data_IF_705584380520
#
_entry.id   IF_705584380520
#
_cell.length_a   1.000
_cell.length_b   1.000
_cell.length_c   1.000
_cell.angle_alpha   90.00
_cell.angle_beta   90.00
_cell.angle_gamma   90.00
#
_symmetry.space_group_name_H-M   'P 1'
#
loop_
_entity.id
_entity.type
_entity.pdbx_description
1 polymer ?
#
# COMPACT_ATOMS: atom_id res chain seq x y z
N UNK A 1 -10.06 11.45 -23.21
CA UNK A 1 -10.50 9.49 -23.08
C UNK A 1 -11.64 9.34 -22.59
N UNK A 2 -12.03 9.79 -21.13
CA UNK A 2 -12.82 9.36 -20.14
C UNK A 2 -14.45 8.69 -20.96
N UNK A 3 -14.67 10.06 -21.95
CA UNK A 3 -16.15 9.33 -22.38
C UNK A 3 -15.96 8.70 -23.58
N UNK A 4 -15.19 8.12 -24.13
CA UNK A 4 -14.36 7.85 -25.43
C UNK A 4 -13.75 6.39 -25.32
N UNK A 5 -13.93 5.75 -24.01
CA UNK A 5 -12.56 4.39 -23.81
C UNK A 5 -13.60 3.96 -23.88
N UNK A 6 -14.27 2.86 -25.05
CA UNK A 6 -15.33 2.14 -24.79
C UNK A 6 -14.55 0.53 -23.39
N UNK A 7 -15.29 0.26 -21.96
CA UNK A 7 -14.60 -0.79 -21.55
C UNK A 7 -16.16 -0.93 -20.91
N UNK A 8 -16.81 -2.04 -21.76
CA UNK A 8 -17.91 -2.37 -21.02
C UNK A 8 -17.60 -3.73 -20.72
N UNK A 9 -18.23 -4.05 -19.52
CA UNK A 9 -18.70 -5.55 -19.22
C UNK A 9 -19.06 -6.24 -20.18
N UNK A 10 -18.04 -7.13 -20.63
CA UNK A 10 -18.73 -8.09 -21.41
C UNK A 10 -18.26 -9.71 -20.46
N UNK A 11 -19.83 -10.54 -20.94
CA UNK A 11 -19.62 -11.48 -20.06
C UNK A 11 -20.11 -12.91 -21.04
N UNK A 12 -19.93 -12.60 -21.98
CA UNK A 12 -20.20 -13.66 -22.59
C UNK A 12 -18.73 -14.23 -22.97
N UNK A 13 -17.56 -12.96 -23.17
CA UNK A 13 -16.36 -13.60 -23.35
C UNK A 13 -15.62 -14.37 -22.54
N UNK A 14 -14.82 -15.94 -22.88
CA UNK A 14 -14.02 -16.43 -21.84
C UNK A 14 -12.85 -16.86 -22.19
N UNK A 15 -11.70 -17.22 -21.27
CA UNK A 15 -10.69 -17.83 -21.76
C UNK A 15 -10.56 -19.27 -22.69
N UNK A 16 -9.77 -19.41 -23.92
CA UNK A 16 -9.88 -20.38 -24.16
C UNK A 16 -9.54 -21.57 -23.92
N UNK A 17 -10.04 -23.01 -24.40
CA UNK A 17 -9.63 -24.27 -23.43
C UNK A 17 -8.30 -24.42 -23.66
N UNK A 18 -7.29 -23.99 -22.22
CA UNK A 18 -5.92 -24.36 -21.89
C UNK A 18 -5.33 -23.05 -21.87
N UNK A 19 -5.47 -22.02 -22.50
CA UNK A 19 -5.03 -20.81 -22.68
C UNK A 19 -3.92 -20.29 -21.70
N UNK A 20 -2.80 -19.73 -22.23
CA UNK A 20 -2.03 -19.62 -20.47
C UNK A 20 -2.38 -17.91 -20.54
N UNK A 21 -3.56 -17.77 -19.77
CA UNK A 21 -4.19 -16.17 -19.29
C UNK A 21 -3.25 -15.40 -18.88
N UNK A 22 -2.33 -15.82 -18.53
CA UNK A 22 -0.97 -14.98 -17.67
C UNK A 22 -0.46 -14.43 -18.79
N UNK A 23 0.47 -15.22 -19.92
CA UNK A 23 1.55 -15.22 -21.08
C UNK A 23 -0.14 -13.99 -22.20
N UNK A 24 -1.48 -14.22 -22.22
CA UNK A 24 -2.37 -13.85 -22.75
C UNK A 24 -2.25 -11.86 -22.06
N UNK A 25 -2.06 -12.16 -20.83
CA UNK A 25 -2.48 -11.10 -20.28
C UNK A 25 -1.34 -10.01 -20.23
N UNK A 26 -0.10 -10.62 -20.14
CA UNK A 26 1.53 -9.92 -20.67
C UNK A 26 1.63 -9.95 -22.17
N UNK A 27 0.67 -10.45 -23.09
CA UNK A 27 1.03 -9.67 -24.48
C UNK A 27 0.34 -8.82 -24.97
N UNK A 28 -0.56 -8.46 -24.17
CA UNK A 28 -1.67 -7.18 -24.25
C UNK A 28 -0.78 -5.61 -24.06
N UNK A 29 0.17 -6.21 -22.94
CA UNK A 29 1.50 -4.90 -22.40
C UNK A 29 2.39 -4.45 -23.14
N UNK A 30 2.59 -6.08 -23.07
CA UNK A 30 4.48 -5.95 -23.40
C UNK A 30 5.29 -6.07 -22.67
N UNK A 31 6.54 -4.75 -22.71
CA UNK A 31 7.67 -4.73 -22.11
C UNK A 31 7.25 -3.52 -21.00
N UNK A 32 5.95 -2.84 -20.80
CA UNK A 32 5.10 -1.54 -19.89
C UNK A 32 5.34 -2.27 -18.15
N UNK A 33 5.17 -3.87 -18.44
CA UNK A 33 4.90 -4.67 -17.32
C UNK A 33 6.24 -4.19 -16.15
N UNK A 34 5.94 -4.11 -14.69
CA UNK A 34 6.96 -3.95 -13.63
C UNK A 34 7.64 -5.56 -13.77
N UNK A 35 9.17 -5.46 -13.70
CA UNK A 35 9.58 -6.79 -13.50
C UNK A 35 9.23 -7.56 -12.16
N UNK A 36 9.00 -8.42 -11.76
CA UNK A 36 8.45 -9.28 -10.73
C UNK A 36 9.48 -9.45 -9.89
N UNK A 37 9.97 -8.72 -8.64
CA UNK A 37 11.19 -9.40 -7.89
C UNK A 37 10.56 -10.17 -6.74
N UNK A 38 9.65 -10.86 -6.55
CA UNK A 38 9.46 -12.01 -5.71
C UNK A 38 8.50 -13.25 -6.94
N UNK A 39 9.25 -14.17 -6.83
CA UNK A 39 8.15 -15.16 -7.46
C UNK A 39 7.35 -16.09 -6.75
N UNK A 40 6.44 -15.89 -7.00
CA UNK A 40 5.17 -16.77 -6.20
C UNK A 40 4.80 -18.36 -7.17
N UNK A 41 5.64 -19.22 -6.42
CA UNK A 41 5.67 -20.82 -7.11
C UNK A 41 4.10 -21.60 -6.59
N UNK A 42 3.91 -20.90 -5.44
CA UNK A 42 2.65 -21.23 -4.81
C UNK A 42 1.49 -20.67 -5.05
N UNK A 43 0.84 -20.44 -6.07
CA UNK A 43 -0.52 -19.14 -6.06
C UNK A 43 -1.73 -19.54 -5.66
N UNK A 44 -2.08 -20.74 -5.09
CA UNK A 44 -3.28 -21.58 -4.98
C UNK A 44 -3.76 -22.04 -3.87
N UNK A 45 -2.43 -22.70 -3.32
CA UNK A 45 -2.38 -23.59 -2.01
C UNK A 45 -2.87 -22.75 -0.76
N UNK A 46 -3.36 -23.29 0.36
CA UNK A 46 -3.56 -23.07 1.72
C UNK A 46 -2.49 -22.60 2.47
N UNK A 47 -1.21 -22.40 1.77
CA UNK A 47 0.34 -21.65 2.00
C UNK A 47 0.02 -20.77 1.19
N UNK A 48 -0.16 -20.48 0.02
CA UNK A 48 -0.47 -19.22 -0.41
C UNK A 48 -0.74 -17.88 0.24
N UNK A 49 -2.45 -18.43 1.41
CA UNK A 49 -2.96 -17.66 2.02
C UNK A 49 -2.64 -16.95 2.84
N UNK A 50 -1.73 -18.22 3.56
CA UNK A 50 -1.02 -18.01 4.92
C UNK A 50 0.58 -17.06 4.56
N UNK A 51 0.93 -16.70 3.17
CA UNK A 51 2.12 -16.22 2.95
C UNK A 51 1.56 -14.86 2.41
N UNK A 52 0.84 -14.80 1.52
CA UNK A 52 -0.18 -13.35 1.73
C UNK A 52 -0.54 -12.53 2.50
N UNK A 53 -1.11 -13.45 3.96
CA UNK A 53 -0.95 -12.74 5.04
C UNK A 53 0.08 -12.17 6.06
N UNK A 54 0.99 -13.14 6.18
CA UNK A 54 2.20 -12.52 6.85
C UNK A 54 3.86 -12.31 5.90
N UNK A 55 3.45 -12.17 4.75
CA UNK A 55 5.01 -12.39 4.08
C UNK A 55 4.55 -11.51 3.05
N UNK A 56 3.33 -11.32 1.82
CA UNK A 56 2.86 -10.74 1.05
C UNK A 56 2.02 -9.16 1.48
N UNK A 57 1.22 -9.01 0.88
CA UNK A 57 0.22 -7.73 0.65
C UNK A 57 -0.48 -7.28 2.18
N UNK A 58 -0.84 -8.45 2.23
CA UNK A 58 -1.97 -8.38 3.85
C UNK A 58 -1.34 -8.31 5.16
N UNK A 59 0.08 -7.91 5.18
CA UNK A 59 0.85 -8.30 6.52
C UNK A 59 0.31 -6.43 7.30
N UNK A 60 -0.05 -5.50 6.41
CA UNK A 60 -0.35 -4.39 7.27
C UNK A 60 -1.83 -4.28 7.57
N UNK A 61 -2.27 -5.53 7.48
CA UNK A 61 -4.00 -5.40 7.87
C UNK A 61 -4.00 -6.90 8.83
N UNK A 62 -3.32 -7.67 8.52
CA UNK A 62 -3.86 -8.92 9.98
C UNK A 62 -3.34 -8.14 11.39
N UNK A 63 -4.18 -8.67 11.84
CA UNK A 63 -4.56 -8.30 13.55
C UNK A 63 -3.87 -9.65 14.39
N UNK A 64 -3.56 -9.36 15.58
CA UNK A 64 -4.40 -10.54 16.69
C UNK A 64 -5.34 -10.28 17.16
N UNK A 65 -6.31 -11.46 16.95
CA UNK A 65 -7.83 -11.20 17.29
C UNK A 65 -7.91 -11.10 19.22
N UNK A 66 -8.79 -10.39 19.42
CA UNK A 66 -8.75 -9.86 21.02
C UNK A 66 -8.54 -11.03 21.73
N UNK A 67 -9.37 -12.49 21.56
CA UNK A 67 -9.07 -13.46 22.10
C UNK A 67 -9.06 -14.63 20.82
N UNK A 68 -8.73 -16.02 21.23
CA UNK A 68 -8.67 -16.80 20.33
C UNK A 68 -10.21 -17.32 19.87
N UNK A 69 -10.54 -17.96 19.32
CA UNK A 69 -11.83 -18.58 18.77
C UNK A 69 -11.45 -20.23 19.36
N UNK A 70 -12.90 -20.93 19.36
CA UNK A 70 -12.50 -22.16 19.79
C UNK A 70 -12.09 -22.78 18.86
N UNK A 71 -11.59 -22.48 17.80
CA UNK A 71 -11.50 -23.72 16.44
C UNK A 71 -10.14 -23.22 16.87
N UNK A 72 -9.35 -22.59 17.25
CA UNK A 72 -7.49 -22.03 16.96
C UNK A 72 -7.72 -20.93 16.14
N UNK A 73 -8.64 -20.25 15.80
CA UNK A 73 -8.37 -19.04 14.91
C UNK A 73 -7.45 -17.88 16.18
N UNK A 74 -6.46 -17.58 15.99
CA UNK A 74 -5.63 -16.54 16.44
C UNK A 74 -5.48 -15.12 15.62
N UNK A 75 -5.14 -15.36 14.17
CA UNK A 75 -5.20 -13.57 13.70
C UNK A 75 -6.42 -13.88 12.82
N UNK A 76 -6.59 -12.90 12.64
CA UNK A 76 -7.87 -12.20 11.45
C UNK A 76 -7.12 -11.04 10.52
N UNK A 77 -7.40 -11.43 9.32
CA UNK A 77 -7.37 -10.27 8.15
C UNK A 77 -9.03 -10.03 7.70
N UNK A 78 -9.41 -9.07 7.70
CA UNK A 78 -10.97 -8.90 7.96
C UNK A 78 -11.45 -7.83 7.01
N UNK A 79 -12.19 -8.36 5.70
CA UNK A 79 -12.34 -7.82 4.49
C UNK A 79 -14.01 -8.14 4.65
N UNK A 80 -14.73 -8.77 5.06
CA UNK A 80 -16.22 -8.43 4.83
C UNK A 80 -16.75 -7.21 4.87
N UNK A 81 -16.07 -6.29 5.35
CA UNK A 81 -16.57 -4.70 5.55
C UNK A 81 -16.84 -4.44 3.76
N UNK A 82 -16.18 -5.29 2.81
CA UNK A 82 -16.40 -4.81 0.97
C UNK A 82 -17.78 -5.48 0.81
N UNK A 83 -18.37 -6.22 1.38
CA UNK A 83 -19.25 -7.13 1.16
C UNK A 83 -20.42 -5.76 0.94
N UNK A 84 -20.54 -4.93 1.93
CA UNK A 84 -21.46 -3.37 1.77
C UNK A 84 -21.36 -2.67 0.35
N UNK A 85 -20.10 -3.03 -0.10
CA UNK A 85 -19.72 -2.16 -1.27
C UNK A 85 -20.61 -2.52 -2.55
N UNK A 86 -21.63 -1.86 -2.96
CA UNK A 86 -22.10 -2.20 -4.35
C UNK A 86 -21.21 -2.33 -5.57
N UNK A 87 -21.92 -3.85 -6.03
CA UNK A 87 -20.88 -3.95 -7.34
C UNK A 87 -21.73 -4.43 -8.74
N UNK A 88 -21.52 -4.34 -9.46
CA UNK A 88 -22.12 -4.09 -11.07
C UNK A 88 -23.03 -5.35 -11.08
N UNK A 89 -23.96 -5.55 -11.69
CA UNK A 89 -25.29 -6.83 -11.94
C UNK A 89 -23.76 -8.14 -12.70
N UNK A 90 -23.77 -8.90 -12.42
CA UNK A 90 -22.67 -10.11 -12.77
C UNK A 90 -21.79 -10.59 -11.87
N UNK A 91 -20.96 -9.28 -11.99
CA UNK A 91 -19.85 -9.91 -10.55
C UNK A 91 -19.93 -10.36 -9.32
N UNK A 92 -19.24 -11.41 -8.61
CA UNK A 92 -19.14 -11.41 -7.63
C UNK A 92 -19.24 -10.80 -6.76
N UNK A 93 -20.07 -10.45 -5.45
CA UNK A 93 -19.33 -9.41 -3.91
C UNK A 93 -17.65 -9.59 -4.14
N UNK A 94 -17.15 -8.23 -3.37
CA UNK A 94 -15.99 -8.37 -2.71
C UNK A 94 -16.49 -8.58 -1.35
N UNK A 95 -15.40 -8.93 -0.48
CA UNK A 95 -15.49 -9.86 1.39
C UNK A 95 -15.15 -10.62 1.25
N UNK A 96 -14.19 -11.46 1.98
CA UNK A 96 -14.04 -12.83 3.29
C UNK A 96 -13.14 -12.29 3.93
N UNK A 97 -13.55 -12.63 5.36
CA UNK A 97 -12.70 -12.61 6.41
C UNK A 97 -12.16 -14.07 6.49
N UNK A 98 -10.69 -13.47 6.64
CA UNK A 98 -9.74 -15.26 6.82
C UNK A 98 -9.13 -15.04 8.16
N UNK A 99 -9.29 -16.25 8.76
CA UNK A 99 -8.71 -16.63 10.03
C UNK A 99 -7.94 -17.35 9.98
N UNK A 100 -6.39 -17.40 11.19
CA UNK A 100 -5.49 -18.27 11.13
C UNK A 100 -4.94 -18.52 12.21
N UNK A 101 -4.47 -19.20 12.46
CA UNK A 101 -3.79 -20.15 14.00
C UNK A 101 -2.21 -19.54 14.41
N UNK A 102 -2.19 -19.62 15.59
CA UNK A 102 -1.43 -19.07 16.17
C UNK A 102 0.51 -19.36 15.21
N UNK A 103 0.49 -20.70 14.12
CA UNK A 103 1.46 -20.62 13.50
C UNK A 103 1.58 -19.61 12.02
N UNK A 104 0.21 -19.00 12.09
CA UNK A 104 -0.32 -18.28 10.73
C UNK A 104 -0.51 -19.34 9.88
N UNK A 105 -1.24 -19.88 10.25
CA UNK A 105 -2.24 -21.50 9.02
C UNK A 105 -3.24 -20.52 8.79
N UNK A 106 -4.00 -20.91 8.06
CA UNK A 106 -5.31 -20.77 7.27
C UNK A 106 -6.26 -22.30 8.22
N UNK A 107 -7.08 -21.43 8.79
CA UNK A 107 -8.18 -22.38 9.75
C UNK A 107 -9.51 -22.23 8.93
N UNK A 108 -9.83 -20.72 8.74
CA UNK A 108 -11.44 -21.22 7.61
C UNK A 108 -11.36 -19.52 7.18
N UNK A 109 -12.66 -19.56 6.11
CA UNK A 109 -12.67 -17.70 5.38
C UNK A 109 -14.32 -18.20 5.99
N UNK A 110 -14.41 -16.79 6.47
CA UNK A 110 -16.13 -16.50 6.51
C UNK A 110 -16.42 -15.02 5.51
N UNK A 111 -17.38 -15.73 4.76
CA UNK A 111 -18.09 -14.61 3.51
C UNK A 111 -19.40 -14.60 3.77
N UNK A 112 -20.27 -13.74 2.98
CA UNK A 112 -21.78 -13.73 2.89
C UNK A 112 -22.05 -14.56 4.60
N UNK A 113 -21.80 -14.61 5.54
CA UNK A 113 -22.18 -14.91 7.14
C UNK A 113 -21.82 -16.22 7.19
N UNK A 114 -21.39 -17.05 5.88
CA UNK A 114 -21.02 -18.86 5.66
C UNK A 114 -19.68 -18.93 6.26
N UNK A 115 -19.63 -19.94 7.11
CA UNK A 115 -17.83 -20.28 7.18
C UNK A 115 -17.74 -21.51 6.85
N UNK A 116 -16.18 -21.16 5.74
CA UNK A 116 -15.85 -22.40 4.71
C UNK A 116 -14.35 -22.46 5.46
N UNK A 117 -14.45 -23.93 5.77
CA UNK A 117 -12.62 -24.68 5.71
C UNK A 117 -12.10 -25.24 4.76
N UNK A 118 -10.54 -26.15 4.84
CA UNK A 118 -10.28 -26.19 3.79
C UNK A 118 -11.32 -27.50 3.93
N UNK A 119 -11.33 -28.22 2.53
CA UNK A 119 -11.97 -29.52 1.76
C UNK A 119 -13.52 -29.13 1.66
N UNK A 120 -14.13 -28.14 2.25
CA UNK A 120 -15.44 -28.00 2.03
C UNK A 120 -15.09 -27.53 0.25
N UNK A 121 -16.69 -27.91 -0.59
CA UNK A 121 -16.86 -28.05 -1.59
C UNK A 121 -16.32 -26.51 -2.88
N UNK A 122 -16.58 -25.43 -1.74
CA UNK A 122 -16.23 -24.26 -1.93
C UNK A 122 -15.14 -23.43 -1.83
N UNK A 123 -14.27 -24.30 -1.23
CA UNK A 123 -13.10 -24.09 -0.48
C UNK A 123 -12.12 -23.29 -1.32
N UNK A 124 -11.83 -23.55 -2.93
CA UNK A 124 -10.78 -23.03 -3.70
C UNK A 124 -11.44 -21.42 -4.15
N UNK A 125 -12.94 -21.27 -4.44
CA UNK A 125 -13.39 -20.09 -4.87
C UNK A 125 -13.68 -19.24 -3.90
N UNK A 126 -13.75 -19.42 -2.26
CA UNK A 126 -13.91 -18.80 -1.08
C UNK A 126 -12.55 -18.09 -0.95
N UNK A 127 -11.24 -19.36 -1.24
CA UNK A 127 -9.73 -18.55 -1.36
C UNK A 127 -9.30 -17.90 -2.30
N UNK A 128 -10.32 -17.92 -3.39
CA UNK A 128 -10.33 -17.17 -4.73
C UNK A 128 -11.04 -15.28 -4.18
N UNK A 129 -12.22 -15.07 -3.43
CA UNK A 129 -12.79 -14.17 -2.87
C UNK A 129 -11.87 -13.87 -2.02
N UNK A 130 -11.16 -14.15 -1.55
CA UNK A 130 -10.12 -13.31 -0.47
C UNK A 130 -9.52 -12.74 -1.10
N UNK A 131 -8.59 -13.37 -1.68
CA UNK A 131 -7.43 -13.05 -2.87
C UNK A 131 -7.68 -12.07 -3.15
N UNK A 132 -9.03 -11.90 -3.89
CA UNK A 132 -9.29 -10.96 -4.80
C UNK A 132 -9.77 -9.76 -4.10
N UNK A 133 -10.45 -9.79 -2.91
CA UNK A 133 -11.02 -8.84 -2.12
C UNK A 133 -9.71 -8.03 -1.64
N UNK A 134 -8.37 -8.82 -1.31
CA UNK A 134 -7.54 -8.07 -0.67
C UNK A 134 -6.90 -6.93 -1.62
N UNK A 135 -6.30 -7.51 -2.54
CA UNK A 135 -6.51 -7.05 -3.31
C UNK A 135 -6.84 -5.46 -3.82
N UNK A 136 -8.34 -5.45 -3.53
CA UNK A 136 -8.93 -4.25 -4.27
C UNK A 136 -9.08 -3.65 -2.98
N UNK A 137 -9.14 -3.79 -1.88
CA UNK A 137 -8.98 -2.96 -0.56
C UNK A 137 -7.03 -2.26 -0.31
N UNK A 138 -5.97 -3.03 -0.93
CA UNK A 138 -4.86 -2.87 -0.90
C UNK A 138 -4.97 -1.97 -2.49
N UNK A 139 -5.04 -1.69 -2.84
CA UNK A 139 -4.95 -1.61 -4.14
C UNK A 139 -6.18 0.04 -4.39
N UNK A 140 -6.78 -0.13 -3.86
CA UNK A 140 -8.09 1.14 -4.12
C UNK A 140 -8.47 1.38 -2.92
N UNK A 141 -8.14 0.94 -1.64
CA UNK A 141 -8.39 1.75 -0.27
C UNK A 141 -7.03 2.51 0.07
N UNK A 142 -6.08 1.27 0.28
CA UNK A 142 -4.69 1.88 0.95
C UNK A 142 -3.88 2.68 0.26
N UNK A 143 -3.70 1.78 -0.73
CA UNK A 143 -2.50 2.45 -2.27
C UNK A 143 -3.59 3.63 -2.55
N UNK A 144 -4.13 3.97 -3.57
CA UNK A 144 -4.99 4.90 -4.08
C UNK A 144 -5.52 5.80 -3.40
N UNK A 145 -6.34 5.30 -1.83
CA UNK A 145 -7.40 6.25 -1.54
C UNK A 145 -5.83 7.29 -0.35
N UNK A 146 -5.42 6.18 0.43
CA UNK A 146 -4.37 6.20 1.72
C UNK A 146 -2.91 6.48 1.22
N UNK A 147 -2.47 6.42 0.73
CA UNK A 147 -1.08 6.69 0.41
C UNK A 147 -1.28 8.10 -0.46
N UNK A 148 -1.98 7.98 -1.93
CA UNK A 148 -1.89 9.14 -2.81
C UNK A 148 -3.04 10.13 -2.13
N UNK A 149 -4.04 9.95 -2.01
CA UNK A 149 -5.00 10.93 -2.00
C UNK A 149 -5.11 12.01 -0.24
N UNK A 150 -4.44 10.96 0.08
CA UNK A 150 -4.08 10.88 1.72
C UNK A 150 -2.84 11.75 1.90
N UNK A 151 -2.18 10.52 2.44
CA UNK A 151 -0.76 10.85 2.83
C UNK A 151 0.09 12.06 2.23
N UNK A 152 -0.17 11.48 1.28
CA UNK A 152 1.63 11.79 0.29
C UNK A 152 0.23 13.54 -0.14
N UNK A 153 -0.62 13.54 -0.61
CA UNK A 153 -1.56 14.94 -0.96
C UNK A 153 -0.94 15.76 0.13
N UNK A 154 -1.61 15.59 1.72
CA UNK A 154 -1.75 16.60 2.77
C UNK A 154 -0.50 16.86 3.20
N UNK A 155 0.89 16.13 3.00
CA UNK A 155 1.89 16.38 3.53
C UNK A 155 2.74 17.12 2.62
N UNK A 156 2.41 17.11 0.89
CA UNK A 156 2.66 17.65 0.01
C UNK A 156 2.28 19.30 -0.32
N UNK A 157 0.99 19.25 0.01
CA UNK A 157 0.35 20.40 0.35
C UNK A 157 0.50 21.50 1.33
N UNK A 158 0.56 20.48 2.52
CA UNK A 158 1.15 21.71 4.07
C UNK A 158 2.64 22.27 3.42
N UNK A 159 3.36 21.07 3.15
CA UNK A 159 5.04 21.44 2.75
C UNK A 159 5.19 23.10 1.92
N UNK A 160 4.17 22.82 0.73
CA UNK A 160 4.12 23.70 -0.44
C UNK A 160 3.39 25.18 -0.06
N UNK A 161 2.34 25.19 0.88
CA UNK A 161 1.46 26.19 0.99
C UNK A 161 1.58 26.86 2.63
N UNK A 162 1.89 26.03 3.43
CA UNK A 162 2.65 26.69 5.11
C UNK A 162 3.80 27.05 5.11
N UNK A 163 4.85 26.38 4.34
CA UNK A 163 6.39 27.03 4.63
C UNK A 163 6.69 27.28 3.64
N UNK A 164 7.47 28.50 4.02
CA UNK A 164 8.65 29.32 2.49
C UNK A 164 9.62 28.65 2.15
N UNK A 165 10.16 28.57 1.18
CA UNK A 165 11.38 27.88 0.32
C UNK A 165 12.38 27.86 0.80
N UNK A 166 12.70 28.79 1.77
CA UNK A 166 14.22 28.74 2.39
C UNK A 166 13.69 28.18 4.18
N UNK A 167 12.54 27.91 4.29
CA UNK A 167 11.72 27.24 5.91
C UNK A 167 13.09 25.59 6.06
N UNK A 168 13.90 25.34 6.92
CA UNK A 168 14.21 24.06 7.02
C UNK A 168 13.57 23.31 7.06
N UNK A 169 12.71 22.43 7.37
CA UNK A 169 11.52 21.57 7.22
C UNK A 169 10.99 21.30 5.80
N UNK A 170 10.75 22.53 5.45
CA UNK A 170 10.20 22.42 3.52
C UNK A 170 11.61 22.08 2.85
N UNK A 171 12.97 22.21 3.30
CA UNK A 171 13.92 21.67 2.39
C UNK A 171 14.02 19.92 2.59
N UNK A 172 13.84 19.48 4.08
CA UNK A 172 13.73 18.62 4.07
C UNK A 172 12.74 17.25 3.20
N UNK A 173 11.58 18.05 4.11
CA UNK A 173 10.47 17.78 2.90
C UNK A 173 10.49 17.29 1.14
N UNK A 174 11.25 18.38 1.11
CA UNK A 174 11.19 18.55 -0.49
C UNK A 174 11.40 17.50 -1.47
N UNK A 175 12.34 16.60 -1.16
CA UNK A 175 12.66 15.66 -2.29
C UNK A 175 11.98 14.60 -2.08
N UNK A 176 11.09 14.09 -1.07
CA UNK A 176 9.92 13.18 -0.67
C UNK A 176 8.51 13.59 -1.25
N UNK A 177 8.79 14.86 -1.70
CA UNK A 177 7.46 15.13 -2.88
C UNK A 177 7.53 15.07 -4.30
N UNK A 178 8.48 14.82 -4.49
CA UNK A 178 8.89 15.01 -6.22
C UNK A 178 7.56 14.13 -6.91
N UNK A 179 7.24 15.25 -7.85
CA UNK A 179 6.23 14.86 -8.83
C UNK A 179 4.47 14.57 -8.19
N UNK A 180 4.65 13.92 -6.89
CA UNK A 180 3.52 14.08 -6.31
C UNK A 180 2.13 14.40 -6.32
N UNK A 181 2.64 16.18 -6.40
CA UNK A 181 0.98 16.92 -6.95
C UNK A 181 0.82 16.59 -8.94
N UNK A 182 1.71 16.08 -9.89
CA UNK A 182 1.34 15.45 -10.90
C UNK A 182 0.87 14.27 -10.74
N UNK A 183 1.22 13.28 -10.49
CA UNK A 183 0.64 11.83 -10.59
C UNK A 183 -0.55 11.98 -9.84
N UNK A 184 -0.81 12.60 -8.71
CA UNK A 184 -2.35 12.41 -8.16
C UNK A 184 -3.06 13.49 -9.01
N UNK A 185 -2.81 14.74 -9.45
CA UNK A 185 -3.65 15.06 -10.51
C UNK A 185 -4.04 14.68 -11.90
N UNK A 186 -3.09 14.04 -12.74
CA UNK A 186 -3.22 12.77 -13.63
C UNK A 186 -4.46 11.60 -12.76
N UNK A 187 -3.89 10.92 -12.63
CA UNK A 187 -5.17 9.92 -11.01
C UNK A 187 -6.47 10.51 -11.27
N UNK A 188 -6.68 12.13 -10.77
CA UNK A 188 -7.64 12.32 -10.40
C UNK A 188 -8.93 12.78 -11.92
N UNK A 189 -8.04 12.40 -13.03
CA UNK A 189 -8.83 12.12 -14.26
C UNK A 189 -8.69 10.67 -14.90
N UNK A 190 -7.81 10.48 -14.19
CA UNK A 190 -7.82 9.06 -15.51
C UNK A 190 -8.09 7.45 -14.37
N UNK A 191 -8.08 7.49 -13.12
CA UNK A 191 -8.14 6.63 -11.91
C UNK A 191 -9.47 6.71 -10.73
N UNK A 192 -9.31 7.87 -10.49
CA UNK A 192 -10.29 8.17 -9.63
C UNK A 192 -11.45 8.80 -9.61
N UNK A 193 -11.94 8.77 -10.98
CA UNK A 193 -13.21 9.30 -11.15
C UNK A 193 -14.44 8.46 -11.78
N UNK A 194 -15.69 8.63 -11.86
CA UNK A 194 -16.68 7.71 -12.05
C UNK A 194 -15.90 7.45 -13.93
N UNK A 195 -16.09 6.04 -14.03
CA UNK A 195 -15.67 5.63 -15.36
C UNK A 195 -13.97 5.96 -15.82
N UNK A 196 -13.63 5.98 -14.73
CA UNK A 196 -11.78 6.16 -14.73
C UNK A 196 -11.46 4.26 -15.04
N UNK A 197 -10.00 4.25 -15.27
CA UNK A 197 -9.90 3.07 -15.36
C UNK A 197 -9.61 2.10 -14.13
N UNK A 198 -9.39 2.61 -12.81
CA UNK A 198 -9.92 1.64 -11.74
C UNK A 198 -11.32 1.73 -11.66
N UNK A 199 -12.10 2.47 -11.80
CA UNK A 199 -13.78 1.50 -11.82
C UNK A 199 -13.70 0.52 -12.99
N UNK A 200 -13.16 0.74 -13.59
CA UNK A 200 -13.72 -0.33 -15.07
C UNK A 200 -12.53 -2.01 -14.52
N UNK A 201 -11.38 -1.45 -13.74
CA UNK A 201 -10.79 -2.75 -13.30
C UNK A 201 -11.27 -3.44 -12.66
N UNK A 202 -12.38 -2.85 -11.57
CA UNK A 202 -12.77 -3.52 -10.34
C UNK A 202 -14.35 -3.78 -10.66
N UNK A 203 -14.95 -4.30 -10.20
CA UNK A 203 -16.31 -4.68 -10.04
C UNK A 203 -17.25 -3.47 -9.54
N UNK A 204 -17.18 -2.46 -8.92
CA UNK A 204 -17.90 -1.43 -8.13
C UNK A 204 -18.83 -1.00 -8.88
N UNK A 205 -19.40 -0.49 -8.81
CA UNK A 205 -20.95 0.37 -9.16
C UNK A 205 -20.15 2.14 -9.40
N UNK A 206 -20.58 2.75 -9.92
CA UNK A 206 -20.63 4.40 -9.83
C UNK A 206 -20.31 4.47 -7.92
N UNK A 207 -21.67 3.80 -7.68
CA UNK A 207 -22.32 3.90 -6.06
C UNK A 207 -21.40 3.54 -4.77
N UNK A 208 -20.78 1.75 -5.77
CA UNK A 208 -20.01 1.52 -4.73
C UNK A 208 -18.26 1.80 -4.96
N UNK A 209 -18.27 2.52 -5.84
CA UNK A 209 -17.06 3.49 -6.14
C UNK A 209 -16.93 4.49 -4.86
N UNK A 210 -17.89 5.34 -4.94
CA UNK A 210 -18.18 6.60 -4.05
C UNK A 210 -18.71 6.19 -2.69
N UNK A 211 -18.93 4.85 -2.01
CA UNK A 211 -18.69 3.84 -0.85
C UNK A 211 -17.28 3.50 -0.23
N UNK A 212 -16.39 3.20 -1.54
CA UNK A 212 -15.16 3.04 -1.08
C UNK A 212 -14.28 4.03 -0.72
N UNK A 213 -14.57 5.17 -0.85
CA UNK A 213 -14.13 6.84 -0.66
C UNK A 213 -14.37 7.23 0.57
N UNK A 214 -15.64 7.23 0.41
CA UNK A 214 -16.62 7.18 2.04
C UNK A 214 -16.14 5.90 3.29
N UNK A 215 -15.65 4.37 2.89
CA UNK A 215 -14.98 4.16 3.65
C UNK A 215 -13.52 4.29 4.10
N UNK A 216 -12.68 4.72 3.06
CA UNK A 216 -11.74 5.15 3.22
C UNK A 216 -11.37 6.53 3.68
N UNK A 217 -11.71 7.37 3.71
CA UNK A 217 -11.74 8.88 4.52
C UNK A 217 -12.09 8.69 6.16
N UNK A 218 -13.02 7.70 6.18
CA UNK A 218 -13.29 7.48 7.71
C UNK A 218 -12.76 7.03 8.40
N UNK A 219 -12.08 5.05 7.56
CA UNK A 219 -11.16 4.26 8.51
C UNK A 219 -9.97 4.65 8.24
N UNK A 220 -9.06 5.70 7.65
CA UNK A 220 -7.94 6.31 7.50
C UNK A 220 -7.80 6.69 9.02
N UNK A 221 -6.25 6.13 9.49
CA UNK A 221 -5.75 6.05 10.33
C UNK A 221 -4.43 6.66 10.94
N UNK A 222 -4.03 7.74 10.81
CA UNK A 222 -2.28 8.01 11.26
C UNK A 222 -1.70 7.34 12.38
N UNK A 223 -1.10 6.44 11.99
CA UNK A 223 -0.39 6.01 12.56
C UNK A 223 1.51 5.83 12.85
N UNK A 224 2.15 6.03 13.53
CA UNK A 224 3.44 5.70 13.14
C UNK A 224 3.67 3.69 13.47
N UNK A 225 4.89 3.57 11.88
CA UNK A 225 5.06 1.90 11.91
C UNK A 225 5.27 1.58 13.45
N UNK A 226 5.99 2.15 14.28
CA UNK A 226 5.71 1.40 15.65
C UNK A 226 4.31 1.22 16.27
N UNK A 227 3.55 2.41 16.36
CA UNK A 227 1.90 2.22 16.89
C UNK A 227 1.46 1.69 16.11
N UNK A 228 1.27 1.10 14.57
CA UNK A 228 0.48 0.02 13.81
C UNK A 228 0.86 -1.20 14.58
N UNK A 229 2.21 -1.56 14.35
CA UNK A 229 3.13 -2.97 15.24
C UNK A 229 1.93 -2.94 16.27
N UNK A 230 2.27 -2.27 17.28
CA UNK A 230 1.72 -2.40 18.83
C UNK A 230 0.36 -2.72 18.65
N UNK A 231 -0.56 -2.16 17.69
CA UNK A 231 -1.91 -2.32 17.50
C UNK A 231 -2.28 -3.82 16.66
N UNK A 232 -1.61 -3.76 15.33
CA UNK A 232 -1.26 -5.28 15.05
C UNK A 232 -1.31 -6.83 16.00
N UNK A 233 -0.74 -6.37 17.26
CA UNK A 233 -0.53 -7.15 18.06
C UNK A 233 0.03 -8.84 18.10
N UNK A 234 1.00 -8.89 16.72
CA UNK A 234 1.35 -9.84 16.11
C UNK A 234 2.71 -10.45 17.25
N UNK A 235 2.33 -12.13 17.51
CA UNK A 235 3.08 -12.31 18.66
C UNK A 235 3.95 -13.68 18.80
N UNK A 236 3.78 -14.25 17.97
CA UNK A 236 3.75 -15.79 17.34
C UNK A 236 4.78 -15.83 15.88
N UNK A 237 4.14 -14.83 15.26
CA UNK A 237 4.95 -14.99 13.40
C UNK A 237 5.67 -13.60 13.36
N UNK A 238 6.79 -14.14 12.90
CA UNK A 238 7.52 -12.74 12.40
C UNK A 238 7.56 -12.33 11.23
N UNK A 239 6.81 -11.13 10.71
CA UNK A 239 6.08 -10.96 9.98
C UNK A 239 7.89 -9.95 8.87
N UNK A 240 7.74 -10.08 7.85
CA UNK A 240 8.76 -9.08 7.27
C UNK A 240 8.74 -7.85 7.44
N UNK A 241 7.57 -7.28 6.88
CA UNK A 241 6.63 -5.50 7.28
C UNK A 241 7.10 -5.13 8.68
N UNK A 242 6.97 -6.08 9.08
CA UNK A 242 7.46 -5.38 11.20
C UNK A 242 8.69 -5.55 11.36
N UNK A 243 9.29 -6.40 10.28
CA UNK A 243 11.20 -6.60 10.70
C UNK A 243 11.93 -5.44 9.68
N UNK A 244 11.60 -5.47 8.90
CA UNK A 244 12.48 -4.28 7.46
C UNK A 244 11.64 -3.19 7.88
N UNK A 245 9.97 -2.85 8.04
CA UNK A 245 9.44 -1.76 8.38
C UNK A 245 9.92 -0.99 9.86
N UNK A 246 10.32 -1.89 10.82
CA UNK A 246 11.08 -1.06 11.52
C UNK A 246 12.65 -0.69 11.58
N UNK A 247 13.18 -1.75 10.97
CA UNK A 247 14.32 -1.11 10.69
C UNK A 247 14.69 0.12 9.52
N UNK A 248 13.75 0.31 8.57
CA UNK A 248 13.45 1.57 7.42
C UNK A 248 12.81 2.92 8.59
N UNK A 249 12.08 2.72 9.56
CA UNK A 249 11.38 3.45 10.15
C UNK A 249 12.96 4.03 10.85
N UNK A 250 13.60 3.16 11.75
CA UNK A 250 14.22 3.68 12.56
C UNK A 250 15.60 4.69 11.45
N UNK A 251 15.71 3.93 10.46
CA UNK A 251 16.66 4.65 9.44
C UNK A 251 16.25 6.22 9.13
N UNK A 252 14.93 6.65 8.61
CA UNK A 252 14.41 7.31 8.79
C UNK A 252 14.36 8.75 10.00
N UNK A 253 13.65 7.76 10.89
CA UNK A 253 13.41 8.25 12.28
C UNK A 253 14.69 9.03 13.01
N UNK A 254 16.25 8.58 12.35
CA UNK A 254 17.82 9.43 12.77
C UNK A 254 17.67 10.10 11.83
N UNK A 255 17.69 9.68 10.85
CA UNK A 255 17.80 11.10 9.50
C UNK A 255 16.79 12.33 9.85
N UNK A 256 15.54 11.66 9.57
CA UNK A 256 14.54 13.12 10.36
C UNK A 256 14.96 13.96 11.69
N UNK A 257 15.79 13.41 12.70
CA UNK A 257 15.86 13.36 13.85
C UNK A 257 16.67 13.97 13.94
N UNK A 258 17.83 13.92 13.77
CA UNK A 258 19.47 14.91 13.21
C UNK A 258 19.15 16.21 12.26
N UNK A 259 18.47 16.22 11.43
CA UNK A 259 18.25 17.28 10.86
C UNK A 259 17.44 18.17 11.22
N UNK A 260 15.93 18.35 12.07
CA UNK A 260 15.21 18.93 13.18
C UNK A 260 16.22 19.60 14.16
N UNK A 261 17.30 18.31 14.68
CA UNK A 261 18.26 19.23 15.96
C UNK A 261 19.00 20.01 15.26
N UNK A 262 19.51 20.25 13.90
CA UNK A 262 20.10 21.03 13.59
C UNK A 262 19.98 22.42 13.55
N UNK A 263 18.23 22.64 13.57
CA UNK A 263 17.21 24.39 13.73
C UNK A 263 16.58 24.20 14.63
N UNK A 264 16.27 23.56 15.06
CA UNK A 264 15.46 23.53 16.36
C UNK A 264 16.11 22.59 17.64
N UNK A 265 16.15 23.04 18.80
CA UNK A 265 16.71 22.46 19.86
C UNK A 265 15.68 22.22 21.21
N UNK A 266 14.49 22.82 20.95
CA UNK A 266 13.43 22.13 21.89
C UNK A 266 11.60 22.40 21.57
N UNK A 267 11.09 22.35 22.48
CA UNK A 267 9.67 22.51 21.60
C UNK A 267 8.89 23.89 22.10
N UNK A 268 9.89 24.72 22.70
CA UNK A 268 9.33 26.43 22.34
C UNK A 268 9.90 27.27 21.00
N UNK A 269 11.42 26.00 20.37
CA UNK A 269 11.46 27.11 19.07
C UNK A 269 10.58 26.29 18.09
N UNK A 270 10.00 24.94 18.13
CA UNK A 270 8.90 24.60 17.35
C UNK A 270 7.89 25.25 17.10
N UNK A 271 7.39 25.66 18.55
CA UNK A 271 5.59 26.20 18.96
C UNK A 271 6.24 27.69 18.62
N UNK A 272 7.26 28.34 18.65
CA UNK A 272 7.51 29.48 18.38
C UNK A 272 7.09 30.36 17.11
N UNK A 273 7.68 28.86 15.98
CA UNK A 273 7.86 29.10 14.85
C UNK A 273 6.26 29.14 14.05
N UNK A 274 6.05 30.38 13.15
CA UNK A 274 4.67 30.80 13.06
C UNK A 274 4.66 29.88 11.60
N UNK A 275 5.49 29.69 11.04
CA UNK A 275 5.22 28.66 9.69
C UNK A 275 5.03 27.11 9.81
N UNK A 276 5.45 26.50 10.72
CA UNK A 276 5.36 25.50 11.67
C UNK A 276 4.50 25.19 12.43
N UNK A 277 3.38 26.19 13.19
CA UNK A 277 2.12 26.26 13.35
C UNK A 277 1.29 26.32 12.60
N UNK A 278 1.50 26.92 11.34
CA UNK A 278 0.32 27.09 10.17
C UNK A 278 0.50 25.45 9.17
N UNK A 279 1.92 25.00 9.34
CA UNK A 279 2.01 23.58 8.60
C UNK A 279 1.61 22.56 9.73
N UNK A 280 1.31 22.51 11.01
CA UNK A 280 0.98 21.28 11.56
C UNK A 280 -0.30 21.68 11.78
N UNK A 281 -1.09 22.99 11.72
CA UNK A 281 -2.73 22.99 11.89
C UNK A 281 -2.90 22.80 10.80
N UNK A 282 -2.57 22.87 9.31
CA UNK A 282 -2.92 22.50 8.47
C UNK A 282 -2.72 20.83 8.29
N UNK A 283 -1.52 19.83 8.71
CA UNK A 283 -2.12 18.58 8.68
C UNK A 283 -2.84 18.13 9.84
N UNK A 284 -2.90 18.72 11.09
CA UNK A 284 -4.29 18.36 11.60
C UNK A 284 -5.83 18.04 11.15
N UNK A 285 -6.34 18.66 9.79
CA UNK A 285 -7.05 18.21 8.75
C UNK A 285 -7.15 17.57 8.04
N UNK A 286 -5.76 16.32 7.97
CA UNK A 286 -6.13 15.12 7.66
C UNK A 286 -6.77 14.11 8.13
N UNK A 287 -7.63 13.52 7.27
CA UNK A 287 -8.38 12.44 7.80
C UNK A 287 -7.79 11.41 8.90
N UNK A 288 -8.64 10.94 9.87
CA UNK A 288 -8.08 10.14 11.34
C UNK A 288 -6.73 10.61 12.00
N UNK A 289 -6.05 12.04 11.99
CA UNK A 289 -5.20 12.71 12.48
C UNK A 289 -5.74 12.39 13.84
N UNK A 290 -4.48 11.72 14.73
CA UNK A 290 -4.60 11.73 16.09
C UNK A 290 -4.20 12.56 16.99
N UNK A 291 -5.02 13.59 16.96
CA UNK A 291 -5.08 14.80 17.86
C UNK A 291 -3.61 15.35 18.27
N UNK A 292 -2.50 14.72 18.02
CA UNK A 292 -0.83 15.16 18.75
C UNK A 292 -1.40 16.62 18.62
N UNK A 293 -0.57 17.00 19.73
CA UNK A 293 -0.35 17.85 19.70
C UNK A 293 1.38 18.44 19.59
N UNK A 294 1.76 20.10 18.64
CA UNK A 294 2.98 20.33 18.26
C UNK A 294 4.09 20.78 19.53
N UNK A 295 5.34 19.95 18.47
CA UNK A 295 6.28 19.88 19.96
C UNK A 295 7.31 18.95 19.25
N UNK A 296 8.74 18.73 19.37
CA UNK A 296 10.01 18.46 18.72
C UNK A 296 9.73 17.11 18.67
N UNK A 297 9.23 15.99 19.59
CA UNK A 297 9.20 14.81 19.03
C UNK A 297 8.20 14.30 18.21
N UNK A 298 7.32 14.72 18.56
CA UNK A 298 5.72 14.82 17.62
C UNK A 298 5.95 15.37 15.68
N UNK A 299 6.93 16.75 15.86
CA UNK A 299 6.99 16.83 14.54
C UNK A 299 7.82 15.63 13.82
N UNK A 300 8.61 15.39 14.72
CA UNK A 300 10.17 13.97 14.20
C UNK A 300 9.33 12.92 13.72
N UNK A 301 8.40 12.41 14.63
CA UNK A 301 7.84 11.18 14.20
C UNK A 301 6.45 11.51 13.19
N UNK A 302 6.19 12.74 12.98
CA UNK A 302 4.91 13.09 11.95
C UNK A 302 5.42 13.25 10.30
N UNK A 303 6.90 13.77 10.36
CA UNK A 303 7.69 13.90 9.20
C UNK A 303 8.46 12.57 9.20
N UNK A 304 8.84 11.26 10.24
CA UNK A 304 9.19 10.02 9.91
C UNK A 304 7.78 9.41 9.11
N UNK A 305 7.06 9.53 9.70
CA UNK A 305 5.80 8.35 8.87
C UNK A 305 5.24 9.47 7.49
N UNK A 306 5.33 10.70 7.27
CA UNK A 306 5.05 11.61 5.64
C UNK A 306 6.15 10.27 4.99
N UNK A 307 7.88 10.21 5.03
CA UNK A 307 9.08 9.55 4.97
C UNK A 307 8.15 8.38 4.42
N UNK A 308 8.07 7.67 5.56
CA UNK A 308 7.93 6.13 5.53
C UNK A 308 6.54 5.97 4.62
N UNK A 309 5.39 6.44 4.37
CA UNK A 309 4.41 6.43 3.53
C UNK A 309 4.67 6.99 2.31
N UNK A 310 5.16 7.50 1.52
CA UNK A 310 5.95 8.00 0.70
C UNK A 310 6.75 7.20 -0.01
N UNK A 311 7.54 6.51 0.57
CA UNK A 311 8.77 5.59 0.32
C UNK A 311 8.58 4.13 0.39
N UNK A 312 8.57 3.63 1.74
CA UNK A 312 8.85 2.05 1.82
C UNK A 312 7.39 1.29 1.98
N UNK A 313 6.13 2.03 2.03
CA UNK A 313 4.83 1.81 2.36
C UNK A 313 4.25 2.11 0.73
N UNK A 314 4.37 3.08 0.11
CA UNK A 314 3.59 2.99 -1.29
C UNK A 314 4.41 2.47 -2.28
N UNK A 315 5.84 1.75 -2.33
CA UNK A 315 6.33 0.61 -2.92
C UNK A 315 5.66 -0.89 -2.63
N UNK A 316 5.78 -0.95 -1.23
CA UNK A 316 4.98 -2.46 -0.58
C UNK A 316 3.38 -2.05 -0.88
N UNK A 317 2.89 -1.29 -0.85
CA UNK A 317 0.87 -1.42 -1.61
C UNK A 317 0.92 -0.95 -2.84
N UNK A 318 2.10 -0.36 -3.43
CA UNK A 318 1.72 -0.35 -4.98
C UNK A 318 2.58 -1.40 -5.78
N UNK A 319 3.26 -2.27 -5.06
CA UNK A 319 3.96 -3.29 -5.70
C UNK A 319 3.42 -4.37 -5.92
N UNK A 320 1.80 -3.83 -6.70
CA UNK A 320 0.87 -5.34 -6.63
C UNK A 320 1.03 -6.35 -8.00
N UNK A 321 2.22 -6.16 -9.12
CA UNK A 321 2.28 -6.79 -10.23
C UNK A 321 2.80 -7.98 -10.34
N UNK A 322 3.07 -8.44 -9.23
CA UNK A 322 3.09 -10.13 -8.59
C UNK A 322 2.05 -10.48 -8.28
N UNK A 323 0.69 -10.32 -7.82
CA UNK A 323 -0.37 -10.59 -7.80
C UNK A 323 -1.57 -10.85 -8.91
N UNK A 324 -1.30 -9.69 -9.41
CA UNK A 324 -2.04 -9.62 -10.52
C UNK A 324 -2.61 -9.71 -11.92
N UNK A 325 -0.49 -10.30 -12.13
CA UNK A 325 -0.45 -10.98 -13.43
C UNK A 325 -1.30 -12.13 -14.15
N UNK A 326 -1.46 -13.22 -13.30
CA UNK A 326 -2.04 -14.10 -13.13
C UNK A 326 -3.68 -14.01 -12.86
N UNK A 327 -4.56 -13.78 -13.69
CA UNK A 327 -5.85 -13.99 -13.49
C UNK A 327 -6.81 -14.97 -12.35
N UNK A 328 -6.15 -15.66 -12.26
CA UNK A 328 -6.33 -16.41 -10.93
C UNK A 328 -6.11 -16.28 -9.70
N UNK A 329 -5.00 -15.52 -9.62
CA UNK A 329 -4.22 -15.29 -8.16
C UNK A 329 -4.97 -14.23 -7.63
N UNK A 330 -4.61 -13.10 -7.90
CA UNK A 330 -5.69 -12.09 -7.15
C UNK A 330 -6.76 -11.43 -7.60
N UNK A 331 -8.14 -12.26 -8.46
CA UNK A 331 -8.95 -11.00 -9.34
C UNK A 331 -9.28 -10.05 -8.54
N UNK A 332 -9.02 -8.80 -9.88
CA UNK A 332 -9.81 -7.52 -9.59
C UNK A 332 -11.24 -7.28 -9.86
N UNK A 333 -11.92 -8.36 -10.45
CA UNK A 333 -13.02 -8.43 -11.04
C UNK A 333 -13.71 -9.81 -11.26
N UNK A 334 -14.64 -10.71 -10.98
CA UNK A 334 -14.79 -12.19 -11.13
C UNK A 334 -16.41 -12.31 -11.26
N UNK A 335 -16.73 -13.54 -11.83
CA UNK A 335 -18.22 -13.65 -11.79
C UNK A 335 -18.73 -14.23 -10.23
N UNK A 336 -19.47 -14.18 -10.00
CA UNK A 336 -20.11 -15.20 -8.91
C UNK A 336 -20.05 -16.81 -9.22
N UNK A 337 -19.33 -17.34 -8.57
CA UNK A 337 -19.27 -18.66 -8.64
C UNK A 337 -17.94 -19.05 -9.51
N UNK A 338 -17.42 -17.64 -10.32
CA UNK A 338 -15.88 -18.47 -11.15
C UNK A 338 -14.74 -17.91 -10.42
N UNK A 339 -13.60 -18.60 -10.51
CA UNK A 339 -12.02 -18.73 -10.19
C UNK A 339 -11.81 -17.73 -11.42
N UNK A 340 -11.41 -16.60 -10.63
CA UNK A 340 -10.28 -15.41 -11.17
C UNK A 340 -11.07 -14.52 -11.88
N UNK A 341 -10.29 -13.68 -12.88
CA UNK A 341 -10.77 -12.37 -13.95
C UNK A 341 -10.89 -13.22 -15.09
N UNK A 342 -12.22 -12.69 -15.69
CA UNK A 342 -12.18 -12.78 -17.48
C UNK A 342 -10.95 -12.11 -17.92
N UNK A 343 -10.76 -12.02 -19.24
CA UNK A 343 -9.52 -11.04 -19.85
C UNK A 343 -9.93 -10.07 -19.84
N UNK A 344 -11.10 -9.56 -20.14
CA UNK A 344 -11.48 -7.75 -20.25
C UNK A 344 -10.82 -7.03 -19.16
N UNK A 345 -11.38 -7.81 -17.96
CA UNK A 345 -11.04 -7.19 -16.28
C UNK A 345 -9.47 -7.24 -16.07
N UNK A 346 -8.78 -8.56 -16.52
CA UNK A 346 -8.02 -8.74 -16.51
C UNK A 346 -6.62 -7.93 -17.28
N UNK A 347 -7.15 -7.77 -18.42
CA UNK A 347 -6.33 -6.88 -19.16
C UNK A 347 -6.65 -5.28 -18.69
N UNK A 348 -7.72 -5.16 -18.31
CA UNK A 348 -7.47 -3.10 -17.66
C UNK A 348 -7.02 -3.39 -16.44
N UNK A 349 -6.78 -4.51 -15.45
CA UNK A 349 -5.71 -4.24 -14.32
C UNK A 349 -4.47 -4.35 -14.55
N UNK A 350 -3.76 -4.67 -15.50
CA UNK A 350 -2.54 -4.96 -16.21
C UNK A 350 -2.36 -3.27 -16.86
N UNK A 351 -3.22 -3.24 -17.93
CA UNK A 351 -3.39 -1.31 -18.24
C UNK A 351 -2.77 -0.78 -17.40
N UNK A 352 -3.99 -0.94 -15.63
CA UNK A 352 -3.60 0.44 -15.16
C UNK A 352 -1.95 0.33 -14.31
N UNK A 353 -1.48 -1.15 -14.34
CA UNK A 353 -0.11 -1.47 -13.67
C UNK A 353 0.80 -0.79 -14.67
N UNK A 354 1.16 -1.40 -16.05
CA UNK A 354 1.97 -0.57 -16.88
C UNK A 354 2.00 1.04 -16.85
N UNK A 355 0.61 1.18 -17.07
CA UNK A 355 0.73 3.14 -16.98
C UNK A 355 1.29 3.48 -15.35
N UNK A 356 1.37 2.57 -14.57
CA UNK A 356 2.07 3.40 -13.09
C UNK A 356 3.56 2.56 -12.81
N UNK A 357 3.67 2.05 -14.04
CA UNK A 357 5.20 1.15 -13.87
C UNK A 357 6.35 2.36 -14.64
N UNK A 358 6.95 3.83 -13.91
CA UNK A 358 7.78 4.57 -14.31
C UNK A 358 8.91 4.77 -13.19
N UNK A 359 10.21 4.29 -13.69
CA UNK A 359 11.27 4.60 -12.78
C UNK A 359 11.36 5.86 -12.47
N UNK A 360 11.56 5.89 -11.32
CA UNK A 360 11.86 7.36 -10.19
C UNK A 360 12.96 7.44 -9.91
N UNK A 361 13.40 8.70 -9.24
CA UNK A 361 14.74 8.69 -8.55
C UNK A 361 14.56 7.92 -6.90
N UNK A 362 15.35 7.12 -6.98
CA UNK A 362 15.65 6.08 -5.60
C UNK A 362 15.89 6.69 -4.57
N UNK A 363 15.26 6.43 -3.20
CA UNK A 363 15.58 6.75 -1.75
C UNK A 363 17.43 6.86 -1.69
N UNK A 364 18.41 6.28 -2.50
CA UNK A 364 19.47 6.10 -2.98
C UNK A 364 20.00 6.83 -3.08
N UNK A 365 19.53 8.17 -4.21
CA UNK A 365 19.87 9.44 -5.05
C UNK A 365 20.33 10.00 -3.50
N UNK A 366 21.62 11.24 -3.99
CA UNK A 366 22.26 12.29 -3.52
C UNK A 366 21.20 13.57 -3.90
N UNK A 367 20.16 13.68 -3.28
CA UNK A 367 19.42 15.16 -2.93
C UNK A 367 20.12 16.40 -1.98
N UNK A 368 21.26 16.12 -1.57
CA UNK A 368 22.19 16.70 -0.65
C UNK A 368 21.95 18.61 -0.87
N UNK A 369 22.02 18.63 -2.43
CA UNK A 369 21.79 19.99 -3.48
C UNK A 369 20.35 20.47 -2.91
N UNK A 370 19.27 19.99 -2.35
CA UNK A 370 18.56 20.62 -1.54
C UNK A 370 18.54 21.08 -0.62
N UNK A 371 19.42 20.60 0.38
CA UNK A 371 19.66 21.38 1.44
C UNK A 371 20.23 22.66 1.66
N UNK A 372 20.13 23.52 3.02
CA UNK A 372 20.30 24.57 3.12
C UNK A 372 21.96 25.01 3.38
N UNK A 373 22.42 23.89 4.63
CA UNK A 373 24.21 24.33 4.40
C UNK A 373 24.63 22.91 4.81
N UNK A 374 26.11 23.04 4.92
CA UNK A 374 26.35 21.96 4.96
C UNK A 374 26.72 21.26 5.97
N UNK A 375 25.93 21.20 7.02
CA UNK A 375 26.07 20.17 8.04
C UNK A 375 24.53 19.38 7.15
N UNK A 376 23.52 20.03 7.16
CA UNK A 376 22.60 19.26 6.43
C UNK A 376 22.84 18.33 5.20
N UNK A 377 23.42 18.59 4.00
CA UNK A 377 24.34 18.20 3.24
C UNK A 377 24.76 16.67 3.42
N UNK A 378 25.87 17.21 4.72
CA UNK A 378 26.14 15.79 5.26
C UNK A 378 25.54 15.07 6.21
N UNK A 379 24.00 15.14 6.53
CA UNK A 379 23.32 14.65 7.07
C UNK A 379 22.81 14.04 5.92
N UNK A 380 21.94 13.96 4.27
CA UNK A 380 21.76 13.81 3.26
C UNK A 380 22.70 12.37 2.69
N UNK A 381 24.22 13.10 2.87
CA UNK A 381 25.24 11.40 2.42
C UNK A 381 25.22 10.47 3.93
N UNK A 382 24.94 11.03 5.13
CA UNK A 382 24.86 9.89 5.78
C UNK A 382 23.82 9.15 5.47
N UNK A 383 22.93 9.24 5.57
CA UNK A 383 21.46 8.74 5.31
C UNK A 383 21.54 8.32 3.47
N UNK A 384 22.28 8.31 2.67
CA UNK A 384 22.13 7.56 1.92
C UNK A 384 22.96 5.74 1.95
N UNK A 385 24.14 6.67 2.55
CA UNK A 385 24.87 5.53 3.08
C UNK A 385 24.19 4.46 4.20
N UNK A 386 23.45 5.14 4.83
CA UNK A 386 22.47 4.01 6.00
C UNK A 386 21.46 3.09 5.56
N UNK A 387 21.00 4.03 4.24
CA UNK A 387 20.01 3.09 3.35
C UNK A 387 20.63 2.30 2.70
N UNK A 388 21.90 2.70 2.29
CA UNK A 388 22.49 1.28 1.58
C UNK A 388 23.05 0.13 2.32
N UNK A 389 23.62 0.11 3.72
CA UNK A 389 23.51 -0.86 4.64
C UNK A 389 22.37 -1.58 4.96
N UNK A 390 21.11 -0.79 5.45
CA UNK A 390 19.85 -1.70 5.44
C UNK A 390 19.32 -2.39 3.90
N UNK A 391 19.99 -1.71 2.84
CA UNK A 391 19.66 -2.70 1.28
C UNK A 391 19.86 -4.35 1.66
N UNK A 392 21.73 -4.03 2.28
CA UNK A 392 22.58 -5.07 2.29
C UNK A 392 21.92 -5.77 3.13
N UNK A 393 21.91 -5.34 4.57
CA UNK A 393 21.22 -6.39 5.52
C UNK A 393 19.86 -7.32 5.13
N UNK A 394 18.71 -6.34 4.57
CA UNK A 394 17.61 -6.74 4.04
C UNK A 394 17.77 -8.18 2.79
N UNK A 395 18.91 -7.92 2.06
CA UNK A 395 18.79 -9.08 0.94
C UNK A 395 19.52 -9.43 1.54
N UNK A 396 20.34 -9.89 2.56
CA UNK A 396 21.18 -10.67 3.77
C UNK A 396 19.81 -11.64 4.35
N UNK A 397 18.61 -10.94 4.77
CA UNK A 397 17.69 -11.72 5.58
C UNK A 397 16.36 -12.56 4.03
N UNK A 398 16.20 -11.63 3.17
CA UNK A 398 15.74 -12.62 1.96
C UNK A 398 16.80 -14.16 1.29
N UNK A 399 17.68 -13.66 1.44
CA UNK A 399 18.50 -15.48 1.53
C UNK A 399 17.77 -16.05 2.43
N UNK A 400 17.63 -16.04 3.53
CA UNK A 400 17.67 -16.98 4.65
C UNK A 400 15.81 -17.00 4.61
N UNK A 401 15.31 -15.96 3.91
CA UNK A 401 13.40 -16.52 4.04
C UNK A 401 12.70 -17.43 2.88
N UNK A 402 12.00 -18.20 3.67
CA UNK A 402 11.29 -19.00 2.59
C UNK A 402 10.86 -18.36 1.86
N UNK A 403 10.15 -17.01 2.09
CA UNK A 403 9.26 -15.92 0.75
C UNK A 403 10.29 -14.90 0.82
N UNK A 404 10.89 -14.16 -0.05
CA UNK A 404 11.84 -13.43 0.01
C UNK A 404 10.10 -11.45 -0.09
N UNK A 405 10.88 -11.18 0.74
CA UNK A 405 10.36 -9.70 0.82
C UNK A 405 11.23 -8.42 0.47
N UNK A 406 10.87 -8.11 -0.73
CA UNK A 406 11.17 -6.67 -1.40
C UNK A 406 11.01 -5.23 -0.76
N UNK A 407 10.14 -5.07 -0.38
CA UNK A 407 9.23 -3.80 -0.58
C UNK A 407 9.64 -2.42 -0.18
N UNK A 408 10.48 -3.18 1.31
CA UNK A 408 11.22 -2.13 2.26
C UNK A 408 12.81 -2.52 1.47
N UNK A 409 13.02 -3.10 0.80
CA UNK A 409 14.65 -2.91 0.21
C UNK A 409 15.22 -1.88 -0.45
N UNK A 410 15.64 -0.87 0.25
CA UNK A 410 16.17 0.42 -0.74
C UNK A 410 17.00 0.58 -1.79
N UNK A 411 16.72 -0.43 -1.80
CA UNK A 411 17.28 -0.85 -3.14
C UNK A 411 16.13 -0.43 -4.52
N UNK A 412 14.92 -0.80 -4.24
CA UNK A 412 14.00 -1.31 -4.72
C UNK A 412 12.98 0.38 -4.72
N UNK A 413 12.96 0.69 -3.58
CA UNK A 413 12.12 1.90 -2.42
C UNK A 413 12.70 3.17 -3.63
N UNK A 414 11.70 4.34 -3.86
CA UNK A 414 11.46 5.33 -4.39
C UNK A 414 11.52 6.47 -3.49
N UNK A 415 12.29 7.73 -3.85
CA UNK A 415 12.05 8.24 -2.59
C UNK A 415 10.49 9.31 -2.47
N UNK A 416 9.60 9.07 -3.19
CA UNK A 416 8.36 9.70 -3.33
C UNK A 416 7.26 9.24 -4.19
N UNK A 417 6.03 8.78 -3.65
CA UNK A 417 5.23 9.09 -5.01
C UNK A 417 4.63 9.85 -5.59
N UNK A 418 5.21 8.99 -7.21
CA UNK A 418 5.37 10.00 -8.26
C UNK A 418 5.13 9.52 -9.29
N UNK A 419 4.53 7.65 -9.02
CA UNK A 419 3.52 7.49 -10.04
C UNK A 419 2.67 6.94 -9.73
#
# INVERSE_FOLDING_TARGET
>A
MRNVCPFVDNFDDDWAPGEDKEEYVRSKVGDLLPVSLVNWSDKYSDRALSLLAFAGMGQHIVTKLPAAHDDGSYYGLLLNFLDSIEVRPGFAKYGADAFFDKAGQIVKIVRGGVTYRPNDDAWEYVKACFRGSLLVKVTAIDHLLGVHCTASNYLTTANREQLSPDHPIRRLIKPFTFRTVVVNHDATWTLFTDRGFLHRATAFTSRGFDQTWEYGLTHFKFETIPERLARQNIDTVVTPFAQDGLDFWNVLHAFVSDYVDLYFATDADVVADAELRAFWQFLTTTPGWQHRQLGLASLKDVITQGFMWVTALHNYIGGVGEYIMDPEFCPSAWLEGEIGSRPGPAVRTAIILSATNLTMPSILEDFSHIMLDDKAKQLCHRFSNDMMALADIIQARNRERDHPFTSFDPATVELSVSF
#
